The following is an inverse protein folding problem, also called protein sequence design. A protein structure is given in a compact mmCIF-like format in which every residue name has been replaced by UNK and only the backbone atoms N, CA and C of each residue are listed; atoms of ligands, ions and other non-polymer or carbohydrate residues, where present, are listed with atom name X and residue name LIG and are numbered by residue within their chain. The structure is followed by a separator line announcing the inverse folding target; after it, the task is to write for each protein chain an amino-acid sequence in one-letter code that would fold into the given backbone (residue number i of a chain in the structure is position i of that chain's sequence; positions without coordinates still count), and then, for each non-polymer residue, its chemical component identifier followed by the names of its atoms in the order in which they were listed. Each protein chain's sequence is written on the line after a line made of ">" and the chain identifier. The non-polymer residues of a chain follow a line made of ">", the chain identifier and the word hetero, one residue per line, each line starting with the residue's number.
data_IF_589590192217
#
_entry.id   IF_589590192217
#
_cell.length_a   1.000
_cell.length_b   1.000
_cell.length_c   1.000
_cell.angle_alpha   90.00
_cell.angle_beta   90.00
_cell.angle_gamma   90.00
#
_symmetry.space_group_name_H-M   'P 1'
#
loop_
_entity.id
_entity.type
_entity.pdbx_description
1 polymer ?
#
# COMPACT_ATOMS: atom_id res chain seq x y z
N UNK A 1 19.12 -8.00 -3.25
CA UNK A 1 18.98 -7.29 -4.70
C UNK A 1 17.83 -6.34 -4.16
N UNK A 2 17.52 -5.67 -3.56
CA UNK A 2 16.63 -4.90 -3.12
C UNK A 2 17.13 -3.52 -3.27
N UNK A 3 18.47 -3.25 -2.68
CA UNK A 3 19.27 -1.88 -2.83
C UNK A 3 19.17 -1.26 -3.89
N UNK A 4 19.77 -1.72 -4.95
CA UNK A 4 19.83 -0.95 -6.52
C UNK A 4 18.46 0.08 -6.96
N UNK A 5 17.21 -0.85 -6.82
CA UNK A 5 16.14 0.06 -7.09
C UNK A 5 15.55 1.25 -5.82
N UNK A 6 15.41 0.85 -4.71
CA UNK A 6 15.06 1.90 -3.66
C UNK A 6 16.66 2.85 -3.70
N UNK A 7 17.65 2.84 -3.91
CA UNK A 7 18.90 3.72 -4.42
C UNK A 7 18.67 4.33 -5.95
N UNK A 8 18.27 3.79 -6.89
CA UNK A 8 17.77 4.81 -7.73
C UNK A 8 16.78 5.99 -8.13
N UNK A 9 15.78 5.42 -6.88
CA UNK A 9 14.56 6.14 -6.89
C UNK A 9 14.91 7.02 -5.85
N UNK A 10 15.49 6.84 -4.83
CA UNK A 10 15.90 8.02 -3.59
C UNK A 10 16.77 9.03 -4.89
N UNK A 11 17.27 8.49 -5.72
CA UNK A 11 18.42 9.67 -6.35
C UNK A 11 17.32 10.33 -7.43
N UNK A 12 16.13 10.04 -7.60
CA UNK A 12 15.08 10.87 -8.13
C UNK A 12 14.24 11.26 -7.15
N UNK A 13 14.56 11.45 -6.07
CA UNK A 13 13.89 12.19 -4.67
C UNK A 13 12.56 11.80 -3.91
N UNK A 14 12.28 10.56 -4.48
CA UNK A 14 11.12 9.44 -3.37
C UNK A 14 12.14 8.65 -2.79
N UNK A 15 10.63 9.30 -1.24
CA UNK A 15 11.19 8.58 -0.03
C UNK A 15 11.14 6.60 -0.23
N UNK A 16 11.31 5.97 0.66
CA UNK A 16 11.25 4.78 1.04
C UNK A 16 9.87 4.48 0.96
N UNK A 17 9.10 4.58 1.43
CA UNK A 17 7.58 4.32 1.85
C UNK A 17 7.11 4.83 0.51
N UNK A 18 7.21 5.90 -0.17
CA UNK A 18 7.00 6.19 -1.18
C UNK A 18 7.29 5.06 -2.80
N UNK A 19 8.40 4.74 -2.28
CA UNK A 19 8.72 3.82 -3.41
C UNK A 19 8.55 2.21 -2.78
N UNK A 20 8.12 1.81 -2.05
CA UNK A 20 7.70 0.56 -1.58
C UNK A 20 6.08 0.11 -1.79
N UNK A 21 5.60 1.76 -1.43
CA UNK A 21 4.28 1.65 -1.91
C UNK A 21 3.89 1.57 -3.32
N UNK A 22 4.40 2.17 -4.04
CA UNK A 22 4.28 2.15 -5.64
C UNK A 22 4.86 0.81 -6.55
N UNK A 23 5.74 -0.11 -5.85
CA UNK A 23 6.63 -0.93 -6.45
C UNK A 23 5.58 -2.17 -6.35
N UNK A 24 5.81 -2.79 -7.70
CA UNK A 24 4.65 -3.67 -7.69
C UNK A 24 5.41 -4.91 -7.17
N UNK A 25 4.66 -5.73 -6.67
CA UNK A 25 4.46 -7.00 -6.01
C UNK A 25 3.81 -8.58 -6.90
N UNK A 26 4.05 -9.47 -6.13
CA UNK A 26 3.04 -10.60 -6.78
C UNK A 26 1.73 -11.09 -5.66
N UNK A 27 0.83 -11.38 -5.58
CA UNK A 27 -0.21 -12.16 -4.62
C UNK A 27 0.54 -13.26 -4.39
N UNK A 28 0.82 -13.93 -3.01
CA UNK A 28 1.24 -15.12 -2.91
C UNK A 28 0.81 -16.00 -2.97
N UNK A 29 -0.68 -15.84 -3.14
CA UNK A 29 -1.96 -16.99 -3.26
C UNK A 29 -2.21 -17.23 -4.90
N UNK A 30 -2.76 -15.79 -6.20
CA UNK A 30 -2.52 -15.80 -7.19
C UNK A 30 -2.23 -15.50 -8.07
N UNK A 31 -0.68 -15.20 -7.87
CA UNK A 31 0.37 -14.50 -8.55
C UNK A 31 0.58 -13.15 -9.63
N UNK A 32 -0.98 -12.29 -9.62
CA UNK A 32 -1.32 -11.30 -9.58
C UNK A 32 -0.59 -10.14 -9.13
N UNK A 33 -0.09 -9.21 -10.32
CA UNK A 33 1.15 -8.11 -10.04
C UNK A 33 0.34 -6.93 -9.68
N UNK A 34 0.47 -6.55 -8.53
CA UNK A 34 -0.26 -5.24 -8.26
C UNK A 34 0.96 -4.49 -7.25
N UNK A 35 0.36 -3.03 -6.56
CA UNK A 35 1.35 -2.24 -5.87
C UNK A 35 0.12 -1.82 -4.52
N UNK A 36 0.69 -2.00 -3.89
CA UNK A 36 0.18 -1.58 -2.12
C UNK A 36 -1.12 -0.25 -2.45
N UNK A 37 -0.70 1.06 -3.28
CA UNK A 37 -1.58 2.08 -3.90
C UNK A 37 -2.86 1.36 -4.59
N UNK A 38 -2.87 0.40 -5.18
CA UNK A 38 -3.30 -0.11 -6.06
C UNK A 38 -4.06 -0.72 -4.98
N UNK A 39 -4.20 -1.39 -4.59
CA UNK A 39 -4.45 -2.76 -3.56
C UNK A 39 -5.41 -1.71 -2.47
N UNK A 40 -5.18 -0.63 -2.17
CA UNK A 40 -5.46 0.00 -0.95
C UNK A 40 -6.93 0.94 -1.93
N UNK A 41 -6.41 1.15 -2.87
CA UNK A 41 -7.59 2.05 -3.65
C UNK A 41 -8.20 1.70 -4.59
N UNK A 42 -8.23 0.27 -4.65
CA UNK A 42 -9.13 -0.71 -5.14
C UNK A 42 -9.57 -1.46 -4.73
N UNK A 43 -9.06 -2.40 -4.34
CA UNK A 43 -9.20 -3.71 -3.85
C UNK A 43 -9.89 -3.53 -2.34
N UNK A 44 -9.37 -2.33 -1.82
CA UNK A 44 -9.96 -2.31 -0.23
C UNK A 44 -11.04 -0.90 -0.37
N UNK A 45 -11.39 -0.83 -1.45
CA UNK A 45 -12.18 0.97 -1.59
C UNK A 45 -13.48 0.35 -0.71
N UNK A 46 -13.92 1.05 -0.23
CA UNK A 46 -15.51 1.10 0.72
C UNK A 46 -15.07 0.17 1.93
N UNK A 47 -14.04 -0.12 2.42
CA UNK A 47 -13.14 -0.68 3.58
C UNK A 47 -13.12 0.34 4.71
N UNK A 48 -14.14 0.79 5.68
CA UNK A 48 -13.39 1.65 6.94
C UNK A 48 -12.42 1.44 7.34
N UNK A 49 -11.69 0.13 7.67
CA UNK A 49 -10.51 0.22 8.24
C UNK A 49 -9.29 0.56 7.39
N UNK A 50 -9.38 0.87 6.00
CA UNK A 50 -8.71 0.91 4.97
C UNK A 50 -8.60 2.27 4.92
N UNK A 51 -9.12 3.02 5.34
CA UNK A 51 -8.94 4.70 5.65
C UNK A 51 -8.04 5.15 7.15
N UNK A 52 -8.12 4.09 8.13
CA UNK A 52 -7.50 4.01 9.15
C UNK A 52 -6.00 3.51 9.44
N UNK A 53 -5.31 3.24 8.67
CA UNK A 53 -3.95 2.30 8.48
C UNK A 53 -4.12 1.10 9.07
N UNK A 54 -4.69 0.33 8.28
CA UNK A 54 -4.80 -1.08 8.52
C UNK A 54 -3.87 -1.59 8.03
N UNK A 55 -2.92 -2.56 8.51
CA UNK A 55 -1.96 -2.96 8.21
C UNK A 55 -2.16 -4.45 7.27
N UNK A 56 -3.21 -4.32 6.62
CA UNK A 56 -3.45 -6.00 5.64
C UNK A 56 -3.78 -5.15 4.30
N UNK A 57 -3.74 -6.05 3.41
CA UNK A 57 -3.66 -5.75 2.27
C UNK A 57 -4.36 -6.98 1.10
N UNK A 58 -5.51 -6.26 0.73
CA UNK A 58 -6.49 -7.05 -0.30
C UNK A 58 -6.08 -7.28 -1.40
N UNK A 59 -6.02 -8.68 -1.91
CA UNK A 59 -5.38 -8.40 -3.69
C UNK A 59 -6.93 -8.54 -4.12
N UNK A 60 -6.93 -7.65 -5.31
CA UNK A 60 -8.10 -6.80 -6.60
C UNK A 60 -8.31 -8.31 -7.24
N UNK A 61 -7.88 -9.69 -7.77
CA UNK A 61 -8.03 -10.65 -8.44
C UNK A 61 -8.63 -11.87 -7.63
N UNK A 62 -7.79 -12.08 -6.57
CA UNK A 62 -8.44 -13.51 -5.80
C UNK A 62 -9.34 -13.18 -4.21
N UNK A 63 -9.20 -11.91 -4.01
CA UNK A 63 -9.69 -11.38 -2.37
C UNK A 63 -9.15 -12.47 -1.27
N UNK A 64 -8.11 -12.48 -1.51
CA UNK A 64 -6.93 -13.09 -0.87
C UNK A 64 -6.41 -11.67 0.31
N UNK A 65 -6.67 -11.42 1.23
CA UNK A 65 -5.76 -10.75 2.30
C UNK A 65 -4.77 -11.24 3.18
N UNK A 66 -3.83 -10.50 3.19
CA UNK A 66 -2.74 -10.65 4.30
C UNK A 66 -1.95 -9.24 5.00
N UNK A 67 -1.06 -9.64 5.45
CA UNK A 67 -0.47 -8.81 6.27
C UNK A 67 0.70 -7.89 5.42
N UNK A 68 1.12 -6.31 5.45
CA UNK A 68 2.15 -6.04 5.41
C UNK A 68 3.46 -6.51 5.16
N UNK A 69 3.59 -6.83 6.09
CA UNK A 69 5.23 -7.50 6.78
C UNK A 69 4.73 -9.26 5.41
N UNK A 70 3.80 -9.42 5.23
CA UNK A 70 4.14 -11.00 4.37
C UNK A 70 4.53 -10.36 2.87
N UNK A 71 4.74 -8.92 2.25
CA UNK A 71 5.08 -8.32 0.96
C UNK A 71 6.83 -8.17 1.40
N UNK A 72 7.72 -8.49 0.29
CA UNK A 72 8.82 -7.88 -0.15
C UNK A 72 9.60 -6.83 0.69
N UNK A 73 8.78 -5.76 0.72
CA UNK A 73 9.72 -4.52 1.11
C UNK A 73 9.60 -3.98 2.76
N UNK A 74 8.54 -5.31 3.30
CA UNK A 74 8.20 -4.77 4.58
C UNK A 74 8.99 -5.70 6.02
N UNK A 75 10.07 -4.92 6.45
CA UNK A 75 10.93 -5.51 7.30
C UNK A 75 10.12 -5.02 8.84
N UNK A 76 9.75 -6.25 9.38
CA UNK A 76 8.94 -6.28 11.13
C UNK A 76 7.62 -4.85 11.31
N UNK A 77 7.31 -5.16 12.34
CA UNK A 77 5.71 -4.22 12.70
C UNK A 77 5.56 -2.71 12.68
N UNK A 78 7.06 -2.37 12.95
CA UNK A 78 7.38 -0.46 13.01
C UNK A 78 7.35 -0.13 11.76
N UNK A 79 7.73 -0.57 10.70
CA UNK A 79 7.67 -0.25 9.02
C UNK A 79 6.35 -0.82 8.56
N UNK A 80 5.68 -1.65 8.53
CA UNK A 80 4.28 -2.18 8.27
C UNK A 80 3.92 -1.47 8.63
N UNK A 81 3.64 -0.93 10.37
CA UNK A 81 2.37 0.36 10.51
C UNK A 81 2.70 1.78 9.73
N UNK A 82 4.23 2.44 9.39
CA UNK A 82 5.01 3.49 8.93
C UNK A 82 4.06 3.51 7.47
N UNK A 83 4.15 2.33 6.82
CA UNK A 83 3.60 2.20 5.11
C UNK A 83 2.49 2.20 5.45
N UNK A 84 1.52 1.53 6.19
CA UNK A 84 -0.07 1.31 6.12
C UNK A 84 -0.61 2.61 6.36
N UNK A 85 0.24 3.46 7.19
CA UNK A 85 -0.41 4.80 7.66
C UNK A 85 0.07 5.87 5.99
N UNK A 86 1.59 5.55 5.63
CA UNK A 86 1.74 6.31 4.43
C UNK A 86 0.29 6.01 3.14
N UNK A 87 0.24 4.88 3.20
CA UNK A 87 -0.55 4.17 1.38
C UNK A 87 -1.93 4.75 2.11
N UNK A 88 -2.34 4.86 3.45
CA UNK A 88 -3.67 5.25 4.07
C UNK A 88 -3.33 6.86 3.68
N UNK A 89 -2.61 7.80 4.06
CA UNK A 89 -2.53 9.22 3.49
C UNK A 89 -2.12 9.57 2.08
N UNK A 90 -2.03 8.41 1.83
CA UNK A 90 -1.78 8.57 -0.20
C UNK A 90 -3.38 8.66 -0.35
N UNK A 91 -4.16 7.59 -0.45
CA UNK A 91 -5.33 7.46 -0.67
C UNK A 91 -6.66 8.20 -0.37
N UNK A 92 -6.11 8.73 1.20
CA UNK A 92 -6.78 9.78 1.72
C UNK A 92 -7.24 11.21 0.81
N UNK A 93 -5.40 11.76 1.00
CA UNK A 93 -4.92 12.74 -0.30
C UNK A 93 -6.18 13.03 -1.54
N UNK A 94 -5.86 11.69 -2.16
CA UNK A 94 -6.85 11.34 -3.19
C UNK A 94 -8.08 11.67 -3.11
N UNK A 95 -9.19 11.44 -2.45
CA UNK A 95 -10.10 10.83 -1.92
C UNK A 95 -11.34 12.74 -1.26
N UNK A 96 -10.06 12.86 -0.97
CA UNK A 96 -10.40 14.51 -0.68
C UNK A 96 -10.41 15.79 -1.48
N UNK A 97 -9.23 15.48 -2.46
CA UNK A 97 -9.17 16.12 -3.72
C UNK A 97 -10.06 15.96 -5.00
N UNK A 98 -11.17 14.40 -4.92
CA UNK A 98 -12.07 14.38 -5.20
C UNK A 98 -13.71 14.40 -4.84
N UNK A 99 -13.30 15.21 -3.93
CA UNK A 99 -14.25 16.00 -2.76
C UNK A 99 -15.17 14.68 -2.25
N UNK A 100 -14.40 13.62 -2.45
CA UNK A 100 -15.54 12.44 -1.89
C UNK A 100 -14.94 12.31 -0.07
N UNK A 101 -16.17 12.79 0.62
CA UNK A 101 -16.72 12.96 1.92
C UNK A 101 -17.15 11.77 2.51
N UNK A 102 -15.88 10.97 2.88
CA UNK A 102 -16.16 9.03 3.61
C UNK A 102 -16.94 9.67 5.35
N UNK A 103 -17.74 10.04 4.98
CA UNK A 103 -18.56 9.70 6.55
C UNK A 103 -18.38 8.79 7.26
N UNK A 104 -18.17 8.21 8.15
CA UNK A 104 -17.42 7.42 8.90
C UNK A 104 -15.78 6.89 8.88
N UNK A 105 -14.90 8.16 8.56
CA UNK A 105 -13.82 7.86 8.76
C UNK A 105 -13.17 8.09 10.56
#
# INVERSE_FOLDING_TARGET
>A
MANAYFEAMSAKGFSFNTTASVRKFQCPRCGFSFSLVYARAIACQGCSEAVKGCPKVRCGKCDYEFLLRETPDVQGKNQERTLADHICDIVSKRDSGLGIEVFNR
#
